data_IF_610313993853
#
_entry.id   IF_610313993853
#
_cell.length_a   1.000
_cell.length_b   1.000
_cell.length_c   1.000
_cell.angle_alpha   90.00
_cell.angle_beta   90.00
_cell.angle_gamma   90.00
#
_symmetry.space_group_name_H-M   'P 1'
#
loop_
_entity.id
_entity.type
_entity.pdbx_description
1 polymer ?
#
# COMPACT_ATOMS: atom_id res chain seq x y z
N UNK A 1 14.68 5.95 -11.09
CA UNK A 1 14.93 5.42 -9.38
C UNK A 1 13.61 5.28 -9.48
N UNK A 2 13.12 4.05 -9.85
CA UNK A 2 12.18 3.44 -9.32
C UNK A 2 11.92 3.21 -7.15
N UNK A 3 11.32 3.73 -6.36
CA UNK A 3 11.71 3.15 -5.30
C UNK A 3 11.47 1.93 -4.61
N UNK A 4 11.04 1.19 -5.62
CA UNK A 4 11.02 -0.73 -5.46
C UNK A 4 12.19 -1.39 -6.19
N UNK A 5 13.72 -1.56 -5.48
CA UNK A 5 14.20 -2.20 -6.18
C UNK A 5 14.37 -3.00 -4.08
N UNK A 6 13.55 -3.97 -3.86
CA UNK A 6 13.39 -4.53 -2.16
C UNK A 6 14.20 -5.64 -3.08
N UNK A 7 14.91 -6.11 -3.26
CA UNK A 7 15.90 -7.01 -4.30
C UNK A 7 15.03 -8.44 -4.25
N UNK A 8 14.37 -9.20 -4.87
CA UNK A 8 13.97 -10.20 -5.52
C UNK A 8 14.18 -11.19 -4.48
N UNK A 9 15.37 -11.01 -3.48
CA UNK A 9 15.86 -11.65 -2.40
C UNK A 9 15.31 -11.38 -0.91
N UNK A 10 14.63 -10.53 -0.68
CA UNK A 10 14.03 -10.28 0.46
C UNK A 10 12.63 -10.99 0.61
N UNK A 11 12.69 -11.83 1.68
CA UNK A 11 11.39 -12.63 2.04
C UNK A 11 11.12 -11.99 3.46
N UNK A 12 11.81 -11.40 4.15
CA UNK A 12 11.28 -10.68 5.24
C UNK A 12 10.06 -9.62 5.93
N UNK A 13 9.86 -9.81 7.35
CA UNK A 13 8.31 -9.00 7.45
C UNK A 13 9.18 -8.00 8.13
N UNK A 14 8.25 -6.59 7.94
CA UNK A 14 8.41 -5.13 8.70
C UNK A 14 7.45 -5.05 9.58
N UNK A 15 7.32 -5.56 10.67
CA UNK A 15 6.52 -5.58 11.25
C UNK A 15 6.20 -4.09 11.98
N UNK A 16 5.41 -3.05 12.30
CA UNK A 16 4.81 -2.14 12.60
C UNK A 16 5.44 -1.62 13.96
N UNK A 17 5.62 -2.76 15.39
CA UNK A 17 6.12 -3.03 16.36
C UNK A 17 7.49 -2.23 16.03
N UNK A 18 8.16 -2.68 15.18
CA UNK A 18 9.65 -1.75 15.11
C UNK A 18 9.49 -0.26 14.68
N UNK A 19 9.69 1.17 15.46
CA UNK A 19 9.34 2.11 15.24
C UNK A 19 10.37 2.40 13.84
N UNK A 20 11.33 2.04 14.00
CA UNK A 20 12.27 2.39 12.27
C UNK A 20 11.52 1.61 11.16
N UNK A 21 10.80 0.68 11.35
CA UNK A 21 9.96 0.47 10.22
C UNK A 21 8.86 1.27 9.52
N UNK A 22 8.67 2.29 10.64
CA UNK A 22 7.08 3.17 10.13
C UNK A 22 7.23 4.24 8.89
N UNK A 23 8.40 4.59 8.91
CA UNK A 23 8.44 5.85 7.84
C UNK A 23 8.91 5.42 6.33
N UNK A 24 8.97 3.70 6.56
CA UNK A 24 9.42 3.44 5.16
C UNK A 24 7.15 3.13 4.75
N UNK A 25 6.92 2.11 5.80
CA UNK A 25 5.26 1.61 5.37
C UNK A 25 4.78 3.07 5.63
N UNK A 26 4.70 4.09 6.09
CA UNK A 26 3.93 5.11 6.20
C UNK A 26 4.29 5.57 4.29
N UNK A 27 5.52 5.46 3.84
CA UNK A 27 5.96 6.37 2.03
C UNK A 27 5.23 5.09 1.56
N UNK A 28 5.16 3.98 1.23
CA UNK A 28 4.40 3.29 0.64
C UNK A 28 2.83 3.27 0.44
N UNK A 29 2.45 3.25 2.02
CA UNK A 29 0.84 3.56 1.88
C UNK A 29 0.34 4.83 0.93
N UNK A 30 1.35 5.83 1.71
CA UNK A 30 1.13 6.85 0.94
C UNK A 30 0.87 7.24 -0.63
N UNK A 31 2.24 6.32 -0.87
CA UNK A 31 2.42 6.19 -3.02
C UNK A 31 1.20 5.50 -3.07
N UNK A 32 0.84 4.57 -2.54
CA UNK A 32 -0.15 3.33 -3.19
C UNK A 32 -1.83 4.21 -3.19
N UNK A 33 -1.90 5.37 -2.06
CA UNK A 33 -2.80 6.32 -1.97
C UNK A 33 -2.94 7.23 -3.05
N UNK A 34 -1.70 8.16 -3.50
CA UNK A 34 -1.33 8.67 -4.46
C UNK A 34 -2.12 8.25 -6.02
N UNK A 35 -1.16 6.93 -6.50
CA UNK A 35 -1.37 6.11 -7.19
C UNK A 35 -2.74 5.81 -7.63
N UNK A 36 -3.85 5.67 -6.68
CA UNK A 36 -5.57 5.21 -6.58
C UNK A 36 -5.84 6.72 -6.88
N UNK A 37 -5.80 7.72 -5.74
CA UNK A 37 -6.42 9.05 -6.88
C UNK A 37 -5.93 9.71 -8.15
N UNK A 38 -4.76 8.95 -9.13
CA UNK A 38 -4.41 9.01 -9.99
C UNK A 38 -5.16 8.31 -10.76
N UNK A 39 -5.75 7.35 -10.61
CA UNK A 39 -6.84 6.55 -11.35
C UNK A 39 -5.59 4.89 -11.75
N UNK A 40 -4.22 5.11 -10.98
CA UNK A 40 -3.20 3.88 -11.31
C UNK A 40 -3.46 3.04 -10.77
N UNK A 41 -4.75 2.09 -10.75
CA UNK A 41 -5.03 1.14 -9.94
C UNK A 41 -4.52 -0.38 -9.90
N UNK A 42 -4.07 -0.61 -11.27
CA UNK A 42 -3.15 -1.95 -11.05
C UNK A 42 -1.88 -1.66 -10.37
N UNK A 43 -1.52 -0.39 -10.10
CA UNK A 43 -0.08 0.17 -9.64
C UNK A 43 -0.25 0.43 -7.91
N UNK A 44 -1.00 0.70 -7.76
CA UNK A 44 -1.98 1.16 -6.42
C UNK A 44 -2.21 -0.37 -5.40
N UNK A 45 -2.53 -1.08 -6.11
CA UNK A 45 -2.91 -2.63 -5.82
C UNK A 45 -1.84 -3.42 -5.67
N UNK A 46 -0.88 -3.30 -6.44
CA UNK A 46 0.67 -3.89 -6.38
C UNK A 46 1.25 -3.19 -4.83
N UNK A 47 1.65 -2.64 -4.70
CA UNK A 47 1.54 -1.60 -3.24
C UNK A 47 1.05 -2.06 -2.21
N UNK A 48 -0.38 -1.60 -2.31
CA UNK A 48 -0.86 -2.39 -1.16
C UNK A 48 -0.78 -3.96 -0.96
N UNK A 49 -0.56 -4.85 -1.82
CA UNK A 49 -0.22 -5.97 -1.33
C UNK A 49 0.94 -6.39 -0.86
N UNK A 50 2.04 -5.46 -1.36
CA UNK A 50 3.26 -5.57 -1.39
C UNK A 50 3.39 -5.01 0.52
N UNK A 51 2.35 -4.33 0.72
CA UNK A 51 2.25 -3.60 2.04
C UNK A 51 1.59 -4.67 3.38
N UNK A 52 1.15 -5.12 3.07
CA UNK A 52 0.21 -6.34 3.28
C UNK A 52 1.18 -7.50 3.62
N UNK A 53 1.81 -8.30 2.61
CA UNK A 53 3.11 -9.23 2.98
C UNK A 53 4.14 -7.92 3.55
N UNK A 54 4.55 -7.04 3.45
CA UNK A 54 5.58 -6.35 4.43
C UNK A 54 4.73 -7.03 6.53
N UNK A 55 3.71 -6.46 6.37
CA UNK A 55 3.37 -6.03 7.71
C UNK A 55 1.36 -6.60 7.59
N UNK A 56 1.92 -7.51 8.07
CA UNK A 56 0.71 -8.71 7.98
C UNK A 56 -0.53 -8.14 8.80
N UNK A 57 -0.13 -7.70 9.73
CA UNK A 57 -1.19 -7.11 10.98
C UNK A 57 -1.77 -5.59 9.96
N UNK A 58 -1.56 -5.16 9.31
CA UNK A 58 -1.71 -4.47 8.79
C UNK A 58 -2.52 -3.24 9.60
N UNK A 59 -1.30 -2.67 10.15
CA UNK A 59 -1.27 -1.43 11.07
C UNK A 59 -1.67 0.11 10.41
N UNK A 60 -2.07 0.25 9.05
CA UNK A 60 -2.04 1.33 8.48
C UNK A 60 -3.76 1.27 7.82
N UNK A 61 -4.36 -0.11 8.06
CA UNK A 61 -5.60 -0.04 7.30
C UNK A 61 -5.95 -0.21 5.85
N UNK A 62 -5.18 -1.39 5.14
CA UNK A 62 -4.91 -1.37 3.67
C UNK A 62 -6.17 -2.11 3.30
N UNK A 63 -6.19 -2.92 4.29
CA UNK A 63 -7.35 -4.43 4.26
C UNK A 63 -9.07 -3.41 4.05
N UNK A 64 -8.71 -2.24 4.78
CA UNK A 64 -10.37 -1.13 4.28
C UNK A 64 -10.46 -0.48 3.05
N UNK A 65 -9.49 -0.83 2.28
CA UNK A 65 -9.58 0.18 1.00
C UNK A 65 -9.12 -0.41 -0.15
N UNK A 66 -8.44 -1.80 0.37
CA UNK A 66 -7.93 -2.58 -1.25
C UNK A 66 -9.16 -3.23 -2.11
N UNK A 67 -10.10 -3.05 -1.52
CA UNK A 67 -11.32 -4.01 -2.47
C UNK A 67 -11.77 -2.81 -3.08
N UNK A 68 -12.01 -1.39 -2.95
CA UNK A 68 -12.14 -0.54 -3.55
C UNK A 68 -11.74 -0.35 -5.12
N UNK A 69 -10.20 -0.47 -4.58
CA UNK A 69 -9.27 -0.35 -5.46
C UNK A 69 -9.13 -1.31 -6.61
N UNK A 70 -9.36 -2.62 -5.96
CA UNK A 70 -9.32 -3.86 -6.88
C UNK A 70 -10.96 -4.06 -8.12
N UNK A 71 -11.65 -3.05 -7.41
CA UNK A 71 -13.12 -2.96 -8.30
C UNK A 71 -12.71 -1.73 -9.25
N UNK A 72 -12.01 -1.39 -9.21
CA UNK A 72 -11.44 0.15 -9.53
C UNK A 72 -12.27 1.31 -9.62
N UNK A 73 -12.81 1.40 -8.38
CA UNK A 73 -13.89 2.66 -7.41
C UNK A 73 -12.49 4.04 -7.89
N UNK A 74 -13.48 4.88 -8.29
CA UNK A 74 -12.28 5.97 -8.12
C UNK A 74 -12.47 6.23 -6.84
N UNK A 75 -11.37 6.97 -6.19
CA UNK A 75 -11.28 7.93 -4.90
C UNK A 75 -12.25 8.62 -4.23
N UNK A 76 -12.94 9.83 -6.07
CA UNK A 76 -13.99 10.27 -5.55
C UNK A 76 -15.30 10.14 -5.56
N UNK A 77 -15.51 8.93 -6.17
CA UNK A 77 -16.37 8.41 -5.70
C UNK A 77 -17.29 7.14 -4.32
N UNK A 78 -15.70 7.39 -3.80
CA UNK A 78 -15.78 6.94 -2.71
C UNK A 78 -16.31 7.69 -1.33
N UNK A 79 -15.50 9.32 -1.56
CA UNK A 79 -16.26 9.76 -0.84
C UNK A 79 -17.13 10.64 -0.53
N UNK A 80 -18.48 9.99 -1.59
CA UNK A 80 -19.63 10.35 -1.53
C UNK A 80 -20.71 9.58 -1.20
N UNK A 81 -19.71 8.25 -1.37
CA UNK A 81 -20.86 7.19 -0.55
C UNK A 81 -21.15 7.72 1.16
#
# INVERSE_FOLDING_TARGET
MTLMDLSDDFTGLLPWGFVDNRPFLRCMHGYGLCLWRLGLFDQAEQIFHQLLWLNPSDSLGVRLIIDEVWEKIAWEDLENK
#
